data_IF_149942142140
#
_entry.id   IF_149942142140
#
_cell.length_a   1.000
_cell.length_b   1.000
_cell.length_c   1.000
_cell.angle_alpha   90.00
_cell.angle_beta   90.00
_cell.angle_gamma   90.00
#
_symmetry.space_group_name_H-M   'P 1'
#
loop_
_entity.id
_entity.type
_entity.pdbx_description
1 polymer ?
#
# COMPACT_ATOMS: atom_id res chain seq x y z
N UNK A 1 -19.19 -44.73 18.66
CA UNK A 1 -18.79 -43.27 18.67
C UNK A 1 -18.61 -43.08 16.82
N UNK A 2 -19.60 -42.54 16.08
CA UNK A 2 -19.59 -41.77 15.00
C UNK A 2 -18.17 -41.40 14.85
N UNK A 3 -17.43 -41.09 13.80
CA UNK A 3 -16.10 -40.51 14.19
C UNK A 3 -16.68 -39.13 13.54
N UNK A 4 -16.41 -38.46 14.87
CA UNK A 4 -16.55 -36.78 14.89
C UNK A 4 -16.19 -36.20 13.47
N UNK A 5 -17.33 -35.70 12.66
CA UNK A 5 -16.91 -34.93 11.46
C UNK A 5 -15.56 -33.60 11.96
N UNK A 6 -14.59 -34.19 10.81
CA UNK A 6 -13.37 -32.88 11.67
C UNK A 6 -13.82 -31.72 11.15
N UNK A 7 -14.73 -31.30 10.33
CA UNK A 7 -15.01 -30.00 9.37
C UNK A 7 -16.00 -28.94 10.52
N UNK A 8 -16.28 -30.18 11.81
CA UNK A 8 -17.46 -29.60 12.61
C UNK A 8 -17.21 -29.42 13.69
N UNK A 9 -15.50 -29.69 13.89
CA UNK A 9 -14.64 -29.99 15.30
C UNK A 9 -14.01 -28.66 15.49
N UNK A 10 -13.88 -28.06 16.52
CA UNK A 10 -12.99 -27.07 17.14
C UNK A 10 -11.93 -27.65 18.47
N UNK A 11 -10.80 -27.29 18.39
CA UNK A 11 -10.01 -26.97 19.34
C UNK A 11 -9.80 -25.16 19.67
N UNK A 12 -10.10 -25.24 21.48
CA UNK A 12 -9.52 -23.74 21.53
C UNK A 12 -8.56 -24.51 22.09
N UNK A 13 -7.42 -23.80 22.40
CA UNK A 13 -5.45 -24.21 22.73
C UNK A 13 -5.84 -22.63 23.50
N UNK A 14 -5.08 -23.16 25.03
CA UNK A 14 -4.24 -21.78 25.65
C UNK A 14 -3.03 -22.00 25.62
N UNK A 15 -2.40 -21.19 24.80
CA UNK A 15 -0.44 -21.25 24.92
C UNK A 15 -0.21 -20.48 26.65
N UNK A 16 -0.88 -20.47 27.28
CA UNK A 16 -0.88 -20.02 28.74
C UNK A 16 -1.50 -20.67 29.82
N UNK A 17 -1.48 -21.76 29.51
CA UNK A 17 -2.22 -22.71 30.47
C UNK A 17 -3.13 -22.00 31.05
N UNK A 18 -4.13 -20.85 31.10
CA UNK A 18 -5.32 -20.61 31.73
C UNK A 18 -6.49 -20.55 30.70
N UNK A 19 -7.34 -20.95 30.77
CA UNK A 19 -9.24 -20.97 30.57
C UNK A 19 -9.89 -20.34 31.60
N UNK A 20 -10.63 -18.87 30.61
CA UNK A 20 -11.11 -18.46 31.09
C UNK A 20 -12.70 -18.99 31.11
N UNK A 21 -13.35 -18.74 32.06
CA UNK A 21 -15.19 -19.56 31.89
C UNK A 21 -16.15 -18.07 31.78
N UNK A 22 -17.16 -17.91 31.38
CA UNK A 22 -17.46 -19.35 30.54
C UNK A 22 -17.40 -19.13 28.96
N UNK A 23 -17.00 -20.43 28.42
CA UNK A 23 -16.57 -20.47 27.13
C UNK A 23 -18.21 -19.94 26.27
N UNK A 24 -17.20 -19.69 25.02
CA UNK A 24 -17.91 -19.35 24.28
C UNK A 24 -19.45 -20.41 23.22
N UNK A 25 -20.70 -19.82 22.87
CA UNK A 25 -21.23 -20.36 22.26
C UNK A 25 -20.91 -21.45 21.04
N UNK A 26 -21.30 -22.91 21.29
CA UNK A 26 -20.75 -23.54 19.80
C UNK A 26 -21.06 -23.17 18.55
N UNK A 27 -21.80 -22.54 18.25
CA UNK A 27 -22.41 -21.73 16.53
C UNK A 27 -22.81 -23.01 15.66
N UNK A 28 -22.14 -22.96 14.38
CA UNK A 28 -22.01 -24.50 13.97
C UNK A 28 -20.85 -25.42 13.90
N UNK A 29 -20.07 -24.96 15.36
CA UNK A 29 -19.54 -26.77 15.49
C UNK A 29 -20.07 -27.42 16.30
N UNK A 30 -20.05 -28.87 16.29
CA UNK A 30 -20.31 -30.02 16.99
C UNK A 30 -20.17 -30.43 17.96
N UNK A 31 -18.74 -30.33 18.23
CA UNK A 31 -17.97 -30.51 19.26
C UNK A 31 -16.77 -29.61 19.07
N UNK A 32 -16.66 -28.79 20.80
CA UNK A 32 -15.39 -27.92 20.78
C UNK A 32 -14.82 -28.91 22.35
N UNK A 33 -13.37 -28.83 21.66
CA UNK A 33 -12.21 -29.84 23.13
C UNK A 33 -11.45 -28.27 23.09
N UNK A 34 -11.13 -27.63 24.45
CA UNK A 34 -10.09 -27.02 25.15
C UNK A 34 -9.03 -28.14 25.71
N UNK A 35 -8.00 -27.50 24.60
CA UNK A 35 -6.63 -28.03 24.37
C UNK A 35 -5.36 -26.94 25.34
N UNK A 36 -4.67 -27.51 25.86
CA UNK A 36 -3.43 -27.10 26.51
C UNK A 36 -2.42 -27.15 26.05
N UNK A 37 -1.80 -26.48 25.04
CA UNK A 37 -0.06 -26.81 24.78
C UNK A 37 0.70 -27.07 26.19
N UNK A 38 1.16 -27.80 26.30
CA UNK A 38 2.28 -28.32 27.38
C UNK A 38 3.14 -26.77 27.70
N UNK A 39 2.92 -26.58 28.93
CA UNK A 39 4.34 -25.70 29.33
C UNK A 39 5.60 -26.55 29.33
N UNK A 40 6.04 -26.42 28.37
CA UNK A 40 7.16 -27.04 28.66
C UNK A 40 8.28 -25.69 28.63
N UNK A 41 8.37 -25.18 29.82
CA UNK A 41 8.59 -23.89 29.82
C UNK A 41 9.99 -23.34 28.93
N UNK A 42 9.59 -22.34 28.50
CA UNK A 42 10.29 -21.39 26.94
C UNK A 42 9.85 -22.20 25.45
N UNK A 43 8.99 -22.65 25.40
CA UNK A 43 8.77 -22.31 23.79
C UNK A 43 9.01 -21.51 22.91
N UNK A 44 9.74 -20.38 21.87
CA UNK A 44 9.11 -19.80 21.69
C UNK A 44 7.67 -19.49 20.55
N UNK A 45 7.34 -18.26 20.41
CA UNK A 45 6.09 -18.53 19.79
C UNK A 45 5.50 -19.48 18.57
N UNK A 46 6.73 -19.48 17.46
CA UNK A 46 6.36 -20.19 16.38
C UNK A 46 5.76 -21.48 17.10
N UNK A 47 7.16 -22.11 17.65
CA UNK A 47 6.93 -23.46 18.31
C UNK A 47 5.61 -23.45 19.33
N UNK A 48 5.46 -22.95 19.54
CA UNK A 48 4.41 -23.03 20.23
C UNK A 48 2.84 -23.48 19.72
N UNK A 49 2.54 -22.50 18.47
CA UNK A 49 1.74 -22.49 17.70
C UNK A 49 1.83 -24.15 17.28
N UNK A 50 3.11 -24.30 16.11
CA UNK A 50 2.91 -25.09 15.81
C UNK A 50 2.55 -26.46 16.46
N UNK A 51 3.11 -26.66 18.06
CA UNK A 51 2.75 -27.41 18.75
C UNK A 51 0.94 -27.88 18.72
N UNK A 52 0.57 -26.13 18.99
CA UNK A 52 -0.62 -26.11 19.14
C UNK A 52 -1.80 -26.72 18.09
N UNK A 53 -1.28 -26.49 16.84
CA UNK A 53 -2.50 -27.26 15.36
C UNK A 53 -1.88 -28.75 15.35
N UNK A 54 -0.73 -29.19 15.76
CA UNK A 54 -0.72 -30.81 16.02
C UNK A 54 -1.60 -31.31 16.83
N UNK A 55 -1.46 -30.81 18.13
CA UNK A 55 -2.08 -31.02 19.34
C UNK A 55 -3.77 -31.35 18.59
N UNK A 56 -4.04 -30.24 17.77
CA UNK A 56 -5.91 -29.92 17.75
C UNK A 56 -6.12 -30.90 16.65
N UNK A 57 -5.01 -31.79 15.49
CA UNK A 57 -5.03 -32.82 14.33
C UNK A 57 -5.40 -33.76 14.75
N UNK A 58 -4.63 -34.47 16.04
CA UNK A 58 -4.34 -35.72 17.18
C UNK A 58 -5.70 -35.55 17.68
N UNK A 59 -6.38 -34.45 18.32
CA UNK A 59 -7.98 -34.51 18.95
C UNK A 59 -8.83 -34.80 17.71
N UNK A 60 -8.66 -34.70 16.49
CA UNK A 60 -9.74 -34.93 15.20
C UNK A 60 -10.49 -33.70 14.71
N UNK A 61 -9.94 -32.44 15.75
CA UNK A 61 -10.32 -31.22 15.40
C UNK A 61 -9.83 -30.70 13.61
N UNK A 62 -10.92 -30.24 12.77
CA UNK A 62 -10.39 -29.82 11.50
C UNK A 62 -9.99 -27.99 11.57
N UNK A 63 -10.58 -27.70 12.83
CA UNK A 63 -10.42 -26.04 12.73
C UNK A 63 -9.28 -25.99 14.75
N UNK A 64 -9.13 -24.54 14.58
CA UNK A 64 -8.59 -24.39 15.99
C UNK A 64 -8.38 -23.20 16.02
N UNK A 65 -8.45 -22.67 17.20
CA UNK A 65 -7.99 -21.08 17.97
C UNK A 65 -7.08 -21.41 18.94
N UNK A 66 -5.58 -20.69 18.75
CA UNK A 66 -4.77 -20.70 19.99
C UNK A 66 -5.06 -19.54 20.71
N UNK A 67 -5.40 -19.21 21.44
CA UNK A 67 -5.05 -18.01 22.48
C UNK A 67 -4.29 -17.80 23.48
N UNK A 68 -3.51 -15.96 23.50
CA UNK A 68 -2.92 -16.05 24.29
C UNK A 68 -2.95 -15.60 25.31
N UNK A 69 -1.77 -15.05 26.48
CA UNK A 69 -2.57 -14.26 27.31
C UNK A 69 -3.08 -13.05 27.67
N UNK A 70 -4.05 -13.20 28.43
CA UNK A 70 -4.60 -11.76 27.95
C UNK A 70 -6.13 -11.38 26.96
N UNK A 71 -6.04 -12.74 26.44
CA UNK A 71 -7.04 -12.91 25.22
C UNK A 71 -7.98 -13.95 25.48
N UNK A 72 -9.41 -13.56 25.53
CA UNK A 72 -10.57 -14.43 25.62
C UNK A 72 -11.43 -14.53 24.30
N UNK A 73 -12.63 -15.12 24.09
CA UNK A 73 -13.40 -15.39 22.98
C UNK A 73 -14.16 -14.83 23.41
N UNK A 74 -14.89 -13.97 21.99
CA UNK A 74 -16.77 -13.12 22.34
C UNK A 74 -17.65 -14.55 22.81
N UNK A 75 -18.54 -13.90 23.02
CA UNK A 75 -19.55 -15.20 23.40
C UNK A 75 -20.30 -16.07 22.36
N UNK A 76 -20.45 -14.59 20.91
CA UNK A 76 -21.00 -15.23 20.15
C UNK A 76 -19.84 -15.08 18.86
N UNK A 77 -18.86 -15.59 19.39
CA UNK A 77 -17.51 -15.54 18.41
C UNK A 77 -17.79 -16.37 16.87
N UNK A 78 -18.33 -17.97 17.89
CA UNK A 78 -18.32 -18.52 16.57
C UNK A 78 -19.92 -19.23 15.80
N UNK A 79 -20.66 -18.38 16.07
CA UNK A 79 -22.33 -17.97 15.52
C UNK A 79 -22.03 -17.13 14.65
N UNK A 80 -21.10 -15.48 14.82
CA UNK A 80 -20.86 -14.54 14.04
C UNK A 80 -20.12 -15.48 12.72
N UNK A 81 -19.00 -16.68 12.73
CA UNK A 81 -17.91 -16.83 12.00
C UNK A 81 -18.78 -18.07 10.69
N UNK A 82 -19.79 -18.54 11.52
CA UNK A 82 -21.06 -19.44 10.91
C UNK A 82 -21.24 -19.56 9.59
N UNK A 83 -21.58 -18.76 8.77
CA UNK A 83 -21.45 -18.74 7.36
C UNK A 83 -19.88 -18.52 6.43
N UNK A 84 -19.17 -18.13 7.28
CA UNK A 84 -17.73 -18.20 6.98
C UNK A 84 -17.02 -19.68 6.22
N UNK A 85 -17.48 -20.62 8.07
CA UNK A 85 -16.73 -21.97 7.65
C UNK A 85 -16.61 -22.66 6.80
N UNK A 86 -17.60 -22.32 5.33
CA UNK A 86 -17.58 -22.81 4.32
C UNK A 86 -16.98 -22.55 3.27
N UNK A 87 -16.56 -21.06 3.20
CA UNK A 87 -15.80 -20.47 2.18
C UNK A 87 -14.44 -19.79 2.70
N UNK A 88 -14.06 -20.14 3.71
CA UNK A 88 -12.56 -19.66 4.29
C UNK A 88 -12.05 -20.84 4.98
N UNK A 89 -10.32 -20.58 5.06
CA UNK A 89 -9.30 -21.58 5.50
C UNK A 89 -9.00 -21.00 7.22
N UNK A 90 -8.83 -19.62 6.91
CA UNK A 90 -8.59 -18.92 8.39
C UNK A 90 -9.42 -17.57 8.05
N UNK A 91 -9.96 -16.78 9.69
CA UNK A 91 -10.62 -15.87 9.75
C UNK A 91 -10.01 -15.54 11.12
N UNK A 92 -9.46 -14.10 10.61
CA UNK A 92 -9.46 -13.24 11.47
C UNK A 92 -10.22 -12.38 12.06
N UNK A 93 -10.76 -12.44 13.32
CA UNK A 93 -11.68 -11.46 14.47
C UNK A 93 -11.25 -9.77 14.10
N UNK A 94 -12.45 -9.05 14.58
CA UNK A 94 -12.29 -8.06 15.37
C UNK A 94 -11.90 -8.92 16.65
N UNK A 95 -11.41 -7.35 17.67
CA UNK A 95 -11.32 -7.40 18.71
C UNK A 95 -12.03 -6.75 19.88
N UNK A 96 -12.92 -6.45 21.09
CA UNK A 96 -13.11 -5.36 22.00
C UNK A 96 -12.06 -5.58 22.72
N UNK A 97 -12.17 -4.54 23.33
CA UNK A 97 -11.04 -4.53 25.03
C UNK A 97 -11.76 -4.29 25.70
N UNK A 98 -11.71 -5.17 27.03
CA UNK A 98 -12.19 -4.94 28.35
C UNK A 98 -12.52 -3.90 28.59
N UNK A 99 -13.68 -3.15 29.29
CA UNK A 99 -13.77 -1.42 29.89
C UNK A 99 -14.27 -0.83 28.75
N UNK A 100 -14.20 -0.74 27.75
CA UNK A 100 -14.09 0.28 26.15
C UNK A 100 -15.85 -0.03 26.16
N UNK A 101 -16.16 1.48 25.97
CA UNK A 101 -17.67 1.19 25.78
C UNK A 101 -18.02 1.57 24.44
N UNK A 102 -17.21 1.08 23.43
CA UNK A 102 -17.61 0.93 22.19
C UNK A 102 -17.76 -0.85 21.73
N UNK A 103 -18.71 -0.98 21.13
CA UNK A 103 -19.09 -2.74 21.09
C UNK A 103 -18.26 -3.29 19.46
N UNK A 104 -17.61 -2.24 19.34
CA UNK A 104 -15.90 -2.68 18.28
C UNK A 104 -14.63 -1.23 19.09
N UNK A 105 -13.83 -1.99 19.46
CA UNK A 105 -12.98 -1.50 19.56
C UNK A 105 -12.33 -0.14 18.25
N UNK A 106 -11.98 0.98 18.11
CA UNK A 106 -11.44 1.18 16.98
C UNK A 106 -9.98 0.25 16.72
N UNK A 107 -9.73 -0.53 17.33
CA UNK A 107 -8.65 -1.66 16.56
C UNK A 107 -8.97 -2.28 14.91
N UNK A 108 -9.93 -2.22 14.77
CA UNK A 108 -10.58 -2.81 13.66
C UNK A 108 -11.50 -2.08 12.44
N UNK A 109 -10.64 -1.73 11.42
CA UNK A 109 -11.64 -0.83 10.82
C UNK A 109 -13.53 -1.40 9.56
N UNK A 110 -12.26 -2.05 9.39
CA UNK A 110 -12.87 -3.01 7.60
C UNK A 110 -12.38 -4.42 8.02
N UNK A 111 -14.19 -4.68 7.39
CA UNK A 111 -13.58 -6.32 6.58
C UNK A 111 -12.48 -6.51 5.37
N UNK A 112 -12.70 -7.22 4.88
CA UNK A 112 -11.97 -8.04 3.66
C UNK A 112 -10.84 -9.20 3.58
N UNK A 113 -11.21 -10.01 2.52
CA UNK A 113 -11.20 -11.27 2.03
C UNK A 113 -9.80 -11.86 1.22
N UNK A 114 -8.98 -10.04 0.87
CA UNK A 114 -7.92 -10.43 -0.43
C UNK A 114 -6.73 -9.98 0.48
N UNK A 115 -5.71 -10.48 -0.07
CA UNK A 115 -4.15 -10.63 0.45
C UNK A 115 -3.70 -9.26 0.41
N UNK A 116 -4.28 -8.71 -0.71
CA UNK A 116 -3.74 -7.42 -1.52
C UNK A 116 -4.13 -6.38 -0.34
N UNK A 117 -4.88 -6.70 0.70
CA UNK A 117 -5.80 -5.67 1.66
C UNK A 117 -4.33 -6.22 3.22
N UNK A 118 -4.06 -7.22 3.22
CA UNK A 118 -3.19 -7.44 4.46
C UNK A 118 -2.02 -6.62 4.74
N UNK A 119 -0.84 -5.82 3.88
CA UNK A 119 -0.14 -5.04 4.20
C UNK A 119 -0.73 -3.61 4.98
N UNK A 120 -1.69 -3.12 4.34
CA UNK A 120 -2.81 -1.94 4.44
C UNK A 120 -2.53 -1.97 6.51
N UNK A 121 -3.56 -3.36 6.57
CA UNK A 121 -3.96 -3.70 7.65
C UNK A 121 -3.53 -4.00 8.74
N UNK A 122 -1.92 -4.11 8.48
CA UNK A 122 -0.77 -4.55 9.38
C UNK A 122 0.04 -3.60 9.77
N UNK A 123 0.62 -2.47 8.25
CA UNK A 123 0.98 -1.09 8.74
C UNK A 123 0.27 -0.05 9.03
N UNK A 124 -1.30 0.04 9.00
CA UNK A 124 -2.10 0.69 9.63
C UNK A 124 -3.43 0.86 10.25
N UNK A 125 -3.54 -0.11 10.69
CA UNK A 125 -4.42 -1.44 11.31
C UNK A 125 -4.17 -2.13 12.25
N UNK A 126 -4.82 -2.77 12.89
CA UNK A 126 -4.65 -4.31 13.82
C UNK A 126 -5.21 -5.60 13.10
N UNK A 127 -4.31 -6.40 13.05
CA UNK A 127 -4.94 -7.66 12.54
C UNK A 127 -4.10 -8.76 14.35
N UNK A 128 -4.78 -9.41 14.45
CA UNK A 128 -4.80 -10.64 15.70
C UNK A 128 -3.76 -11.39 14.91
N UNK A 129 -3.00 -11.59 16.37
CA UNK A 129 -2.26 -13.41 15.63
C UNK A 129 -3.08 -14.38 16.26
N UNK A 130 -4.07 -14.20 17.07
CA UNK A 130 -4.77 -15.46 17.35
C UNK A 130 -6.06 -14.97 16.63
N UNK A 131 -6.57 -16.15 15.61
CA UNK A 131 -7.45 -16.16 14.68
C UNK A 131 -8.13 -17.99 14.61
N UNK A 132 -9.17 -17.73 14.16
CA UNK A 132 -9.83 -19.15 13.57
C UNK A 132 -9.11 -20.27 12.34
N UNK A 133 -8.71 -21.10 12.35
CA UNK A 133 -8.11 -21.54 10.92
C UNK A 133 -8.27 -22.80 11.11
N UNK A 134 -8.44 -23.65 9.88
CA UNK A 134 -8.27 -24.79 9.70
C UNK A 134 -6.67 -25.70 10.01
N UNK A 135 -6.19 -26.74 10.95
CA UNK A 135 -5.26 -27.07 11.67
C UNK A 135 -4.85 -27.81 10.47
N UNK A 136 -4.88 -28.53 9.10
CA UNK A 136 -3.97 -28.46 8.19
C UNK A 136 -3.47 -27.14 7.78
N UNK A 137 -3.98 -26.00 7.55
CA UNK A 137 -3.31 -25.18 7.03
C UNK A 137 -2.57 -24.01 7.63
N UNK A 138 -2.90 -23.98 9.24
CA UNK A 138 -1.91 -23.36 10.23
C UNK A 138 -0.48 -24.33 10.32
N UNK A 139 -0.60 -25.65 10.82
CA UNK A 139 0.36 -26.92 10.69
C UNK A 139 1.08 -26.83 9.42
N UNK A 140 1.02 -26.39 8.33
CA UNK A 140 1.80 -26.57 7.07
C UNK A 140 2.76 -25.02 6.81
N UNK A 141 1.70 -24.14 7.09
CA UNK A 141 2.19 -22.43 7.15
C UNK A 141 3.23 -22.11 8.49
N UNK A 142 2.97 -22.81 9.08
CA UNK A 142 4.16 -22.67 10.18
C UNK A 142 5.04 -23.58 10.47
N UNK A 143 5.06 -24.65 9.60
CA UNK A 143 6.11 -25.71 8.82
C UNK A 143 7.32 -24.81 8.19
N UNK A 144 6.23 -24.27 7.19
CA UNK A 144 7.88 -23.52 6.09
C UNK A 144 7.80 -22.35 7.00
N UNK A 145 7.23 -21.86 7.51
CA UNK A 145 7.99 -20.35 8.28
C UNK A 145 9.06 -20.73 9.26
N UNK A 146 9.28 -22.23 9.93
CA UNK A 146 10.02 -22.36 10.43
C UNK A 146 11.23 -23.20 10.10
N UNK A 147 11.18 -23.77 9.08
CA UNK A 147 12.44 -24.37 7.59
C UNK A 147 12.82 -22.97 7.28
N UNK A 148 12.18 -22.05 6.73
CA UNK A 148 13.17 -20.63 6.46
C UNK A 148 13.99 -20.12 7.51
N UNK A 149 13.74 -20.28 8.82
CA UNK A 149 14.50 -19.91 9.45
C UNK A 149 14.48 -17.86 9.71
N UNK A 150 12.82 -17.65 9.62
CA UNK A 150 12.72 -16.36 9.69
C UNK A 150 13.21 -15.30 10.31
N UNK A 151 13.26 -13.81 10.26
CA UNK A 151 14.09 -13.02 11.18
C UNK A 151 12.88 -12.50 11.97
N UNK A 152 11.27 -12.63 11.22
CA UNK A 152 9.73 -12.42 11.82
C UNK A 152 9.02 -13.29 11.41
N UNK A 153 8.93 -14.59 12.57
CA UNK A 153 7.89 -15.45 12.11
C UNK A 153 6.52 -15.39 11.70
N UNK A 154 6.03 -14.11 12.69
CA UNK A 154 4.70 -14.09 12.95
C UNK A 154 4.43 -13.04 11.55
N UNK A 155 5.11 -12.09 11.14
CA UNK A 155 5.09 -11.38 10.03
C UNK A 155 4.77 -12.55 8.71
N UNK A 156 5.99 -12.97 8.65
CA UNK A 156 6.22 -14.17 7.59
C UNK A 156 4.82 -15.05 7.65
N UNK A 157 4.55 -15.88 8.69
CA UNK A 157 3.16 -16.50 8.97
C UNK A 157 1.90 -15.64 8.13
N UNK A 158 1.94 -14.71 8.72
CA UNK A 158 0.94 -13.79 8.07
C UNK A 158 0.96 -13.39 6.18
N UNK A 159 2.09 -13.24 6.12
CA UNK A 159 2.09 -12.96 4.70
C UNK A 159 1.76 -14.82 3.88
N UNK A 160 2.52 -15.57 3.95
CA UNK A 160 1.94 -16.75 3.96
C UNK A 160 1.32 -17.56 3.93
N UNK A 161 0.10 -17.19 5.10
CA UNK A 161 -1.58 -17.69 4.93
C UNK A 161 -2.23 -16.68 3.87
N UNK A 162 -1.66 -16.05 4.09
CA UNK A 162 -2.77 -15.01 2.87
C UNK A 162 -2.41 -15.12 1.80
N UNK A 163 -1.12 -15.06 1.22
CA UNK A 163 -0.88 -15.73 0.11
C UNK A 163 -1.40 -17.43 -0.30
N UNK A 164 -1.68 -18.32 0.12
CA UNK A 164 -1.48 -20.01 0.01
C UNK A 164 -2.90 -20.19 0.51
N UNK A 165 -3.76 -19.68 1.45
CA UNK A 165 -5.08 -20.27 2.01
C UNK A 165 -6.15 -18.77 2.16
N UNK A 166 -7.35 -19.20 1.63
CA UNK A 166 -8.69 -18.43 1.79
C UNK A 166 -9.00 -17.82 2.74
N UNK A 167 -8.05 -16.24 3.05
CA UNK A 167 -8.73 -15.74 4.31
C UNK A 167 -9.42 -14.72 4.00
N UNK A 168 -10.53 -14.70 5.47
CA UNK A 168 -11.34 -13.42 5.58
C UNK A 168 -10.64 -12.83 7.16
N UNK A 169 -10.34 -11.18 6.76
CA UNK A 169 -10.50 -10.25 8.21
C UNK A 169 -12.23 -9.68 8.55
N UNK A 170 -12.69 -10.35 9.18
CA UNK A 170 -14.25 -9.68 10.01
C UNK A 170 -14.07 -8.54 10.51
N UNK A 171 -15.05 -7.76 10.46
CA UNK A 171 -15.63 -6.68 11.32
C UNK A 171 -16.11 -7.10 12.38
N UNK A 172 -16.13 -8.54 12.79
CA UNK A 172 -17.21 -8.89 14.21
C UNK A 172 -15.76 -9.74 14.72
N UNK A 173 -16.45 -8.91 16.09
CA UNK A 173 -15.58 -9.56 17.34
C UNK A 173 -15.09 -11.03 17.53
N UNK A 174 -13.93 -11.78 17.56
CA UNK A 174 -13.49 -12.89 17.60
C UNK A 174 -12.92 -13.31 19.04
N UNK A 175 -12.60 -11.99 19.44
CA UNK A 175 -11.71 -11.68 20.61
C UNK A 175 -12.24 -10.84 21.54
N UNK A 176 -11.92 -11.31 23.37
CA UNK A 176 -11.93 -10.17 24.23
C UNK A 176 -10.79 -9.87 24.44
N UNK A 177 -10.03 -8.16 24.65
CA UNK A 177 -8.73 -8.21 25.27
C UNK A 177 -8.93 -7.40 26.20
N UNK A 178 -7.48 -8.20 27.16
CA UNK A 178 -7.57 -7.72 28.51
C UNK A 178 -6.92 -6.14 28.27
N UNK A 179 -6.31 -5.70 27.45
CA UNK A 179 -5.39 -4.78 27.20
C UNK A 179 -5.39 -4.06 25.69
N UNK A 180 -5.72 -2.83 25.45
CA UNK A 180 -5.39 -2.45 23.68
C UNK A 180 -4.18 -2.94 23.20
N UNK A 181 -3.95 -3.38 21.94
CA UNK A 181 -2.44 -4.02 21.42
C UNK A 181 -1.69 -2.86 21.18
N UNK A 182 -0.49 -2.94 21.74
CA UNK A 182 0.43 -1.77 20.84
C UNK A 182 0.91 -1.68 19.36
N UNK A 183 0.93 0.11 18.58
CA UNK A 183 1.35 -0.29 17.42
C UNK A 183 2.68 -1.25 17.10
N UNK A 184 2.58 -1.71 15.65
CA UNK A 184 3.57 -2.28 15.42
C UNK A 184 4.92 -1.47 15.73
N UNK A 185 6.03 -2.12 16.05
CA UNK A 185 7.36 -1.36 16.75
C UNK A 185 8.07 -1.21 15.40
N UNK A 186 9.33 -0.24 15.05
CA UNK A 186 9.75 0.45 13.92
C UNK A 186 10.10 -0.53 12.79
N UNK A 187 10.83 -1.56 14.03
CA UNK A 187 11.55 -2.74 13.59
C UNK A 187 10.82 -4.12 12.64
N UNK A 188 9.49 -3.91 13.21
CA UNK A 188 8.03 -5.05 12.38
C UNK A 188 7.72 -3.77 11.19
N UNK A 189 7.65 -2.62 11.44
CA UNK A 189 6.77 -2.03 10.25
C UNK A 189 7.95 -2.23 9.05
N UNK A 190 9.56 -2.10 9.49
CA UNK A 190 10.59 -2.60 8.42
C UNK A 190 10.44 -3.90 7.44
N UNK A 191 10.22 -4.60 8.77
CA UNK A 191 10.34 -6.06 8.37
C UNK A 191 9.16 -6.13 7.47
N UNK A 192 8.00 -5.82 7.68
CA UNK A 192 7.00 -5.51 6.21
C UNK A 192 7.42 -4.72 5.02
N UNK A 193 7.84 -4.14 5.18
CA UNK A 193 8.37 -3.33 3.98
C UNK A 193 9.20 -4.02 3.59
N UNK A 194 10.46 -5.06 3.81
CA UNK A 194 11.45 -5.57 3.05
C UNK A 194 10.38 -7.17 2.64
N UNK A 195 9.83 -7.45 3.38
CA UNK A 195 8.50 -8.57 2.45
C UNK A 195 7.75 -7.74 1.58
N UNK A 196 7.64 -6.69 1.32
CA UNK A 196 6.30 -5.98 0.13
C UNK A 196 7.76 -6.03 -0.97
N UNK A 197 8.94 -5.81 -0.77
CA UNK A 197 9.88 -5.68 -1.74
C UNK A 197 10.81 -6.92 -2.24
N UNK A 198 10.20 -8.29 -1.69
CA UNK A 198 10.70 -9.46 -2.12
C UNK A 198 9.39 -9.80 -2.64
N UNK A 199 7.99 -9.44 -2.33
CA UNK A 199 7.19 -10.63 -2.77
C UNK A 199 6.19 -8.65 -3.16
N UNK A 200 5.85 -8.31 -4.23
CA UNK A 200 5.13 -6.73 -3.89
C UNK A 200 3.94 -7.68 -4.22
N UNK A 201 3.19 -6.55 -3.86
CA UNK A 201 1.61 -6.44 -3.41
C UNK A 201 0.92 -5.53 -4.42
N UNK A 202 0.05 -5.33 -5.17
CA UNK A 202 -0.57 -4.45 -5.87
C UNK A 202 -2.10 -4.30 -5.57
N UNK A 203 -2.57 -3.21 -5.42
CA UNK A 203 -4.04 -2.69 -5.34
C UNK A 203 -4.53 -2.71 -6.46
N UNK A 204 -5.79 -3.13 -6.85
CA UNK A 204 -6.71 -3.23 -7.73
C UNK A 204 -7.44 -2.06 -7.86
N UNK A 205 -7.15 -1.17 -9.01
CA UNK A 205 -7.99 -0.14 -9.43
C UNK A 205 -9.44 -0.19 -10.44
N UNK A 206 -10.27 -0.30 -10.47
CA UNK A 206 -11.32 -0.10 -11.23
C UNK A 206 -11.45 1.00 -12.06
N UNK A 207 -11.50 0.92 -13.64
CA UNK A 207 -11.58 1.96 -14.07
C UNK A 207 -11.91 1.50 -15.28
N UNK A 208 -13.43 1.60 -15.84
CA UNK A 208 -13.86 1.58 -16.97
C UNK A 208 -14.44 0.54 -16.96
N UNK A 209 -13.95 -0.21 -18.22
CA UNK A 209 -13.78 -1.89 -18.46
C UNK A 209 -12.66 -2.75 -17.62
N UNK A 210 -11.48 -1.80 -17.53
CA UNK A 210 -10.28 -2.40 -16.91
C UNK A 210 -9.81 -2.24 -15.49
N UNK A 211 -9.12 -2.77 -15.04
CA UNK A 211 -8.50 -3.02 -13.67
C UNK A 211 -6.87 -2.91 -13.81
N UNK A 212 -6.32 -1.85 -12.93
CA UNK A 212 -5.17 -1.45 -13.05
C UNK A 212 -4.44 -2.07 -11.91
N UNK A 213 -3.43 -2.58 -11.67
CA UNK A 213 -2.50 -2.81 -10.97
C UNK A 213 -1.73 -1.62 -10.05
N UNK A 214 -1.84 -1.06 -8.95
CA UNK A 214 -1.24 0.03 -8.66
C UNK A 214 0.07 -0.57 -7.16
N UNK A 215 1.31 -0.62 -7.19
CA UNK A 215 2.10 -1.10 -6.30
C UNK A 215 1.53 -0.45 -4.55
N UNK A 216 1.63 -1.58 -3.75
CA UNK A 216 1.41 -1.33 -1.99
C UNK A 216 2.92 -1.62 -1.42
N UNK A 217 3.45 -0.35 -1.57
CA UNK A 217 4.78 0.05 -0.93
C UNK A 217 4.82 0.10 0.77
N UNK A 218 3.84 0.77 1.57
CA UNK A 218 3.91 0.88 3.04
C UNK A 218 4.53 2.23 2.77
N UNK A 219 4.81 2.83 2.15
CA UNK A 219 5.80 4.27 2.40
C UNK A 219 5.45 5.34 1.62
N UNK A 220 3.98 5.37 1.02
CA UNK A 220 3.59 6.41 0.55
C UNK A 220 2.10 6.81 1.03
N UNK A 221 2.04 7.05 2.12
CA UNK A 221 0.53 6.71 3.16
C UNK A 221 -0.27 7.50 2.41
N UNK A 222 -0.03 9.09 1.46
CA UNK A 222 -1.14 9.55 1.45
C UNK A 222 -1.85 9.21 0.24
N UNK A 223 -0.84 8.49 -1.19
CA UNK A 223 -1.20 8.11 -2.32
C UNK A 223 -1.67 6.30 -1.92
N UNK A 224 -1.01 5.97 -1.19
CA UNK A 224 -1.37 4.83 -0.78
C UNK A 224 -2.96 4.51 -0.54
N UNK A 225 -3.58 5.30 0.56
CA UNK A 225 -4.21 5.46 0.98
C UNK A 225 -5.68 5.52 0.30
N UNK A 226 -5.98 6.61 -0.64
CA UNK A 226 -6.68 6.17 -1.95
C UNK A 226 -6.47 5.57 -3.06
N UNK A 227 -5.82 4.61 -3.31
CA UNK A 227 -5.54 3.62 -3.76
C UNK A 227 -6.12 2.22 -3.04
N UNK A 228 -6.25 2.27 -1.46
CA UNK A 228 -6.92 1.01 -0.84
C UNK A 228 -8.20 1.65 -0.97
N UNK A 229 -8.62 2.76 -1.57
CA UNK A 229 -9.76 2.95 -1.81
C UNK A 229 -10.61 2.65 -3.07
N UNK A 230 -9.63 1.94 -3.86
CA UNK A 230 -9.60 1.61 -5.00
C UNK A 230 -9.85 2.38 -6.63
N UNK A 231 -9.48 3.67 -5.78
CA UNK A 231 -8.80 4.97 -6.96
C UNK A 231 -7.46 5.39 -7.39
N UNK A 232 -7.58 5.71 -7.95
CA UNK A 232 -6.30 6.70 -8.86
C UNK A 232 -5.97 7.59 -7.59
N UNK A 233 -4.62 8.00 -6.92
CA UNK A 233 -4.22 9.45 -6.31
C UNK A 233 -4.99 10.77 -7.01
N UNK A 234 -5.38 11.69 -6.53
CA UNK A 234 -5.58 13.04 -7.75
C UNK A 234 -7.01 12.56 -8.73
N UNK A 235 -7.27 11.46 -9.12
CA UNK A 235 -8.54 11.15 -9.63
C UNK A 235 -9.01 12.57 -10.40
N UNK A 236 -9.88 13.09 -9.34
CA UNK A 236 -10.46 14.14 -9.88
C UNK A 236 -9.30 15.43 -11.07
N UNK A 237 -8.32 15.36 -10.64
CA UNK A 237 -6.99 16.24 -11.17
C UNK A 237 -7.00 15.47 -12.73
N UNK A 238 -6.92 14.27 -12.38
CA UNK A 238 -6.35 13.26 -13.63
C UNK A 238 -7.66 13.39 -14.73
N UNK A 239 -8.67 13.17 -14.34
CA UNK A 239 -9.86 13.41 -15.44
C UNK A 239 -10.05 14.76 -15.99
N UNK A 240 -9.67 15.61 -15.36
CA UNK A 240 -9.65 16.87 -15.71
C UNK A 240 -8.59 17.15 -16.80
N UNK A 241 -7.28 16.37 -16.51
CA UNK A 241 -6.29 16.41 -17.38
C UNK A 241 -6.68 15.24 -18.70
N UNK A 242 -7.18 14.21 -18.40
CA UNK A 242 -7.70 13.50 -19.85
C UNK A 242 -8.87 14.13 -20.67
N UNK A 243 -9.52 15.14 -20.32
CA UNK A 243 -10.72 15.51 -20.67
C UNK A 243 -10.11 16.69 -22.02
N UNK A 244 -8.94 17.24 -21.62
CA UNK A 244 -8.12 18.07 -22.61
C UNK A 244 -7.07 17.49 -23.38
N UNK A 245 -6.70 16.63 -23.01
CA UNK A 245 -5.57 15.38 -23.80
C UNK A 245 -6.12 14.61 -24.52
N UNK A 246 -5.98 14.46 -26.04
CA UNK A 246 -6.61 13.54 -26.58
C UNK A 246 -5.77 12.35 -27.10
N UNK A 247 -6.06 10.89 -26.98
CA UNK A 247 -5.25 9.45 -26.50
C UNK A 247 -4.27 9.86 -27.93
N UNK A 248 -3.49 9.22 -27.85
CA UNK A 248 -1.91 9.37 -28.43
C UNK A 248 -1.13 10.84 -27.78
N UNK A 249 -1.39 11.13 -26.92
CA UNK A 249 -0.34 11.96 -26.44
C UNK A 249 1.17 11.71 -26.24
N UNK A 250 2.85 12.36 -26.10
CA UNK A 250 3.19 11.99 -25.72
C UNK A 250 3.57 12.96 -24.34
N UNK A 251 3.58 12.27 -22.87
CA UNK A 251 3.55 12.97 -21.64
C UNK A 251 5.38 12.42 -21.13
N UNK A 252 5.78 13.29 -20.54
CA UNK A 252 7.01 12.91 -19.47
C UNK A 252 5.75 13.23 -18.34
N UNK A 253 6.40 12.63 -17.60
CA UNK A 253 6.21 12.76 -15.75
C UNK A 253 7.27 12.71 -14.93
N UNK A 254 7.81 14.26 -14.25
CA UNK A 254 8.72 14.35 -13.73
C UNK A 254 8.64 13.88 -12.24
N UNK A 255 9.11 13.13 -11.52
CA UNK A 255 8.83 13.12 -10.34
C UNK A 255 7.50 12.07 -10.20
N UNK A 256 7.71 11.18 -11.08
CA UNK A 256 6.84 9.91 -11.58
C UNK A 256 6.72 9.35 -10.06
N UNK A 257 6.88 9.53 -8.82
CA UNK A 257 7.09 8.44 -8.34
C UNK A 257 6.61 7.01 -7.95
N UNK A 258 5.87 6.48 -7.64
CA UNK A 258 5.52 5.07 -7.62
C UNK A 258 4.85 4.37 -8.87
N UNK A 259 4.40 5.28 -9.73
CA UNK A 259 3.59 5.46 -11.27
C UNK A 259 2.46 5.87 -11.05
N UNK A 260 1.50 6.23 -10.00
CA UNK A 260 0.15 6.17 -9.82
C UNK A 260 0.12 7.07 -11.25
N UNK A 261 0.50 8.05 -11.74
CA UNK A 261 0.19 9.26 -12.60
C UNK A 261 0.75 8.78 -14.62
N UNK A 262 1.77 8.19 -13.82
CA UNK A 262 2.63 6.85 -15.05
C UNK A 262 1.18 5.97 -15.97
N UNK A 263 1.19 5.64 -14.69
CA UNK A 263 0.10 4.00 -15.40
C UNK A 263 -1.62 4.94 -15.89
N UNK A 264 -2.06 6.23 -15.22
CA UNK A 264 -2.90 6.85 -15.26
C UNK A 264 -2.57 7.33 -16.89
N UNK A 265 -1.75 7.93 -17.14
CA UNK A 265 -1.26 8.85 -18.45
C UNK A 265 -0.90 7.66 -19.86
N UNK A 266 -0.83 6.22 -19.56
CA UNK A 266 -0.32 5.52 -20.29
C UNK A 266 -1.92 4.52 -20.65
N UNK A 267 -2.06 4.36 -19.55
CA UNK A 267 -3.83 3.23 -19.53
C UNK A 267 -4.90 3.85 -20.23
N UNK A 268 -5.40 4.53 -19.04
CA UNK A 268 -6.58 5.66 -19.16
C UNK A 268 -6.61 6.14 -20.09
N UNK A 269 -5.83 7.33 -19.70
CA UNK A 269 -5.77 8.42 -20.62
C UNK A 269 -5.26 7.88 -22.81
N UNK A 270 -4.78 6.81 -22.49
CA UNK A 270 -3.88 6.20 -24.20
C UNK A 270 -3.07 6.73 -24.34
N UNK A 271 -2.23 7.57 -23.79
CA UNK A 271 -0.94 8.00 -24.24
C UNK A 271 -0.59 7.65 -25.14
N UNK A 272 0.30 8.00 -26.48
CA UNK A 272 1.29 7.21 -27.45
C UNK A 272 2.82 6.81 -26.32
N UNK A 273 3.25 7.70 -25.71
CA UNK A 273 4.03 7.05 -25.22
C UNK A 273 4.65 8.30 -23.87
N UNK A 274 4.67 7.28 -22.59
CA UNK A 274 5.06 8.42 -21.11
C UNK A 274 6.60 7.96 -20.92
N UNK A 275 6.95 9.08 -20.33
CA UNK A 275 8.69 8.96 -20.33
C UNK A 275 8.17 9.45 -18.63
N UNK A 276 8.53 8.53 -17.65
CA UNK A 276 8.65 8.85 -16.10
C UNK A 276 10.42 9.07 -15.51
N UNK A 277 10.01 10.07 -15.47
CA UNK A 277 11.62 10.52 -14.41
C UNK A 277 11.35 10.59 -13.02
N UNK A 278 11.98 9.46 -12.11
CA UNK A 278 11.87 9.36 -10.93
C UNK A 278 13.06 8.88 -10.79
N UNK A 279 14.40 9.87 -9.48
CA UNK A 279 15.42 9.43 -8.93
C UNK A 279 15.54 8.47 -8.15
N UNK A 280 14.69 8.50 -7.33
CA UNK A 280 14.96 6.87 -6.08
C UNK A 280 14.50 6.06 -6.55
N UNK A 281 15.72 5.15 -6.69
CA UNK A 281 15.53 3.32 -6.99
C UNK A 281 14.58 2.67 -6.54
N UNK A 282 14.26 2.72 -5.13
CA UNK A 282 13.33 2.11 -4.44
C UNK A 282 11.49 2.66 -5.46
N UNK A 283 11.42 3.69 -5.38
CA UNK A 283 10.08 4.38 -6.53
C UNK A 283 10.26 3.63 -7.28
N UNK A 284 11.61 4.08 -8.20
CA UNK A 284 11.37 3.73 -9.63
C UNK A 284 11.58 2.08 -9.98
N UNK A 285 11.71 1.39 -9.40
CA UNK A 285 11.80 -0.29 -9.39
C UNK A 285 10.08 -0.74 -8.69
N UNK A 286 9.09 0.31 -8.26
CA UNK A 286 8.09 -0.18 -7.77
C UNK A 286 7.11 0.20 -9.09
N UNK A 287 7.33 1.32 -9.53
CA UNK A 287 6.81 1.73 -11.12
C UNK A 287 7.38 0.84 -11.91
N UNK A 288 8.42 0.20 -12.35
CA UNK A 288 8.88 -0.51 -13.52
C UNK A 288 7.93 -1.90 -13.07
N UNK A 289 7.91 -2.02 -11.81
CA UNK A 289 6.96 -3.41 -11.87
C UNK A 289 5.50 -3.37 -12.05
N UNK A 290 4.48 -2.01 -11.52
CA UNK A 290 3.69 -1.68 -11.82
C UNK A 290 3.36 -1.41 -13.64
N UNK A 291 4.68 -0.98 -14.27
CA UNK A 291 4.65 -1.08 -15.35
C UNK A 291 4.42 -2.60 -16.28
N UNK A 292 5.14 -3.74 -15.55
CA UNK A 292 4.68 -4.67 -16.59
C UNK A 292 3.69 -5.43 -15.36
N UNK A 293 3.26 -5.08 -14.43
CA UNK A 293 1.69 -5.89 -14.30
C UNK A 293 0.75 -5.38 -14.82
N UNK A 294 0.60 -4.81 -15.00
CA UNK A 294 -0.06 -3.57 -16.17
C UNK A 294 -0.33 -4.01 -17.91
N UNK A 295 0.73 -4.74 -18.03
CA UNK A 295 1.72 -4.74 -19.69
C UNK A 295 1.35 -3.88 -20.48
N UNK A 296 1.79 -2.64 -20.12
CA UNK A 296 2.34 -1.21 -20.45
C UNK A 296 3.07 -1.43 -21.54
N UNK A 297 3.49 -1.29 -22.68
CA UNK A 297 4.14 -1.15 -23.74
C UNK A 297 4.37 0.23 -24.06
N UNK A 298 3.60 1.09 -23.71
CA UNK A 298 3.92 2.88 -24.47
C UNK A 298 4.41 3.64 -22.76
N UNK A 299 5.01 2.97 -21.95
CA UNK A 299 5.64 3.42 -21.00
C UNK A 299 7.65 3.52 -21.21
N UNK A 300 8.18 4.69 -21.33
CA UNK A 300 9.79 4.46 -21.74
C UNK A 300 10.34 4.86 -20.40
N UNK A 301 11.04 3.31 -19.70
CA UNK A 301 11.67 3.55 -18.66
C UNK A 301 13.38 3.76 -18.93
N UNK A 302 13.52 4.41 -19.86
CA UNK A 302 15.32 4.66 -20.14
C UNK A 302 15.68 5.63 -18.92
N UNK A 303 14.90 6.65 -18.44
CA UNK A 303 15.02 7.57 -17.72
C UNK A 303 14.74 7.69 -16.46
N UNK A 304 13.94 6.58 -15.58
CA UNK A 304 14.33 6.44 -13.75
C UNK A 304 15.63 6.00 -13.42
N UNK A 305 16.05 6.69 -12.50
CA UNK A 305 17.14 6.88 -11.42
C UNK A 305 17.96 8.29 -11.67
N UNK A 306 17.34 9.01 -12.44
CA UNK A 306 17.55 10.18 -13.17
C UNK A 306 16.95 11.25 -12.18
N UNK A 307 17.14 12.25 -11.77
CA UNK A 307 16.93 13.97 -11.06
C UNK A 307 16.98 14.44 -12.35
N UNK A 308 15.72 15.38 -12.33
CA UNK A 308 15.82 16.75 -12.65
C UNK A 308 15.90 18.01 -12.25
N UNK A 309 16.59 19.15 -12.93
CA UNK A 309 16.56 20.21 -12.20
C UNK A 309 17.10 21.31 -13.27
N UNK A 310 17.57 22.61 -12.82
CA UNK A 310 18.18 23.85 -14.09
C UNK A 310 19.48 23.36 -14.42
N UNK A 311 20.22 22.44 -13.41
CA UNK A 311 22.08 22.29 -13.72
C UNK A 311 21.93 20.72 -13.79
N UNK A 312 23.22 20.27 -14.66
CA UNK A 312 22.98 18.76 -14.02
C UNK A 312 24.50 18.79 -13.38
N UNK A 313 24.22 17.65 -12.97
CA UNK A 313 25.12 17.51 -11.34
C UNK A 313 24.70 15.94 -10.46
N UNK A 314 25.14 16.08 -9.20
CA UNK A 314 24.45 14.99 -8.37
C UNK A 314 24.15 15.55 -6.95
N UNK A 315 23.05 14.88 -6.81
CA UNK A 315 22.15 14.78 -5.65
C UNK A 315 21.90 13.75 -4.37
N UNK A 316 21.62 14.33 -3.38
CA UNK A 316 21.12 12.96 -2.50
C UNK A 316 19.58 13.08 -1.80
N UNK A 317 19.09 12.18 -1.41
CA UNK A 317 17.91 12.11 -1.07
C UNK A 317 17.65 12.92 0.04
N UNK A 318 17.21 13.84 0.41
CA UNK A 318 17.05 14.36 1.98
C UNK A 318 15.18 14.24 2.37
N UNK A 319 15.14 13.60 3.15
CA UNK A 319 14.00 13.27 4.18
C UNK A 319 13.71 14.46 4.16
N UNK A 320 12.13 14.96 3.69
CA UNK A 320 11.57 15.94 3.87
C UNK A 320 10.53 15.65 5.57
N UNK A 321 10.38 16.76 6.47
CA UNK A 321 9.22 16.76 6.92
C UNK A 321 7.95 15.60 7.16
N UNK A 322 7.55 15.32 5.91
CA UNK A 322 6.33 14.92 5.58
C UNK A 322 6.31 13.04 5.41
N UNK A 323 7.88 12.69 6.06
CA UNK A 323 8.54 11.43 5.92
C UNK A 323 7.88 10.50 4.62
N UNK A 324 8.04 9.49 4.33
CA UNK A 324 7.98 8.42 3.33
C UNK A 324 8.96 8.36 1.80
N UNK A 325 8.33 7.87 1.12
CA UNK A 325 8.83 7.96 -0.54
C UNK A 325 7.97 8.75 -0.80
N UNK A 326 7.04 9.75 -1.00
CA UNK A 326 6.92 10.70 -1.91
C UNK A 326 7.23 11.77 -1.05
N UNK A 327 7.55 11.48 -0.05
CA UNK A 327 8.20 12.96 0.87
C UNK A 327 9.77 13.55 0.86
N UNK A 328 10.31 12.79 -0.33
CA UNK A 328 11.73 12.93 -0.23
C UNK A 328 12.15 13.98 -1.24
N UNK A 329 12.78 15.16 -0.84
CA UNK A 329 13.60 16.04 -1.19
C UNK A 329 14.86 15.76 -2.56
N UNK A 330 15.50 16.15 -3.25
CA UNK A 330 16.72 16.44 -3.65
C UNK A 330 17.69 17.70 -3.11
N UNK A 331 18.63 17.35 -2.34
CA UNK A 331 19.73 18.10 -2.53
C UNK A 331 21.24 18.23 -2.88
N UNK A 332 21.23 19.08 -3.80
CA UNK A 332 22.76 19.39 -4.08
C UNK A 332 23.58 18.75 -3.53
N UNK A 333 24.24 17.97 -4.04
CA UNK A 333 26.01 16.99 -3.24
C UNK A 333 26.79 15.72 -4.21
N UNK A 334 27.59 16.77 -4.73
CA UNK A 334 28.71 16.32 -5.60
C UNK A 334 29.00 14.71 -5.23
N UNK A 335 29.02 14.47 -3.85
CA UNK A 335 29.31 13.08 -3.47
C UNK A 335 27.74 12.97 -3.20
N UNK A 336 26.59 12.97 -3.57
CA UNK A 336 25.35 12.06 -3.36
C UNK A 336 25.23 11.07 -4.69
N UNK A 337 24.32 10.05 -4.59
CA UNK A 337 24.23 9.05 -5.40
C UNK A 337 23.52 9.37 -6.53
N UNK A 338 22.62 10.34 -6.43
CA UNK A 338 21.60 10.84 -7.59
C UNK A 338 22.36 11.37 -8.74
N UNK A 339 22.10 11.07 -9.69
CA UNK A 339 22.15 11.54 -11.12
C UNK A 339 20.99 12.79 -11.16
N UNK A 340 21.85 13.76 -11.61
CA UNK A 340 20.87 15.19 -11.96
C UNK A 340 21.37 15.50 -13.84
N UNK A 341 19.95 15.50 -14.37
CA UNK A 341 20.34 16.73 -15.75
C UNK A 341 19.09 17.60 -15.77
N UNK A 342 19.13 18.01 -16.89
CA UNK A 342 18.46 18.73 -17.69
C UNK A 342 17.36 18.22 -18.57
N UNK A 343 16.09 18.74 -17.93
CA UNK A 343 15.10 17.84 -19.07
C UNK A 343 15.11 18.29 -20.71
N UNK A 344 15.93 19.44 -20.87
CA UNK A 344 16.52 20.05 -22.39
C UNK A 344 17.31 18.35 -22.88
N UNK A 345 18.06 18.19 -21.84
CA UNK A 345 19.10 17.47 -22.25
C UNK A 345 18.56 15.77 -22.50
N UNK A 346 17.36 15.35 -22.08
CA UNK A 346 16.81 13.81 -21.38
C UNK A 346 15.78 13.50 -22.75
N UNK A 347 14.92 14.97 -22.84
CA UNK A 347 13.88 14.92 -23.79
C UNK A 347 14.01 15.95 -25.28
N UNK A 348 14.41 14.63 -26.09
CA UNK A 348 14.21 15.32 -27.67
C UNK A 348 13.33 15.33 -28.20
N UNK A 349 12.51 14.75 -27.85
CA UNK A 349 11.30 14.38 -28.89
C UNK A 349 10.19 15.95 -28.63
N UNK A 350 9.04 16.02 -29.31
CA UNK A 350 8.21 16.76 -28.96
C UNK A 350 6.88 16.07 -27.39
N UNK A 351 7.08 16.68 -27.16
CA UNK A 351 5.84 17.13 -25.49
C UNK A 351 4.79 17.75 -26.01
N UNK A 352 3.53 16.90 -25.32
CA UNK A 352 2.29 17.37 -25.19
C UNK A 352 1.87 17.86 -24.15
N UNK A 353 2.32 16.45 -23.51
CA UNK A 353 1.67 16.94 -21.85
C UNK A 353 2.93 16.70 -20.80
N UNK A 354 3.39 17.90 -20.20
CA UNK A 354 4.60 18.10 -19.10
C UNK A 354 4.11 17.96 -17.68
N UNK A 355 4.02 16.90 -17.03
CA UNK A 355 3.58 16.94 -15.12
C UNK A 355 5.12 17.01 -14.55
N UNK A 356 4.72 18.19 -13.73
CA UNK A 356 5.80 18.20 -12.71
C UNK A 356 5.74 18.36 -11.42
N UNK A 357 6.24 17.03 -10.18
CA UNK A 357 5.43 17.08 -8.93
C UNK A 357 6.78 16.45 -8.29
N UNK A 358 7.56 17.46 -8.06
CA UNK A 358 8.73 17.32 -7.23
C UNK A 358 9.01 18.09 -6.23
N UNK A 359 8.94 17.68 -5.11
CA UNK A 359 8.75 18.44 -3.46
C UNK A 359 9.87 19.51 -3.57
N UNK A 360 9.29 20.84 -4.09
CA UNK A 360 10.08 22.01 -3.67
C UNK A 360 11.40 22.66 -5.01
N UNK A 361 11.34 21.66 -5.98
CA UNK A 361 12.10 21.96 -7.17
C UNK A 361 11.74 22.27 -8.45
N UNK A 362 10.17 22.72 -8.25
CA UNK A 362 9.39 22.35 -9.56
C UNK A 362 10.10 23.85 -10.61
N UNK A 363 10.43 24.64 -10.07
CA UNK A 363 10.60 26.36 -10.79
C UNK A 363 12.23 25.68 -11.41
N UNK A 364 13.39 25.08 -10.56
CA UNK A 364 14.74 24.59 -11.17
C UNK A 364 14.32 23.55 -12.62
N UNK A 365 13.39 22.83 -12.25
CA UNK A 365 12.86 21.62 -13.34
C UNK A 365 12.24 22.88 -14.21
N UNK A 366 11.74 23.74 -14.25
CA UNK A 366 11.14 24.51 -15.26
C UNK A 366 11.94 25.44 -15.92
N UNK A 367 13.23 25.96 -15.58
CA UNK A 367 14.35 26.39 -15.67
C UNK A 367 15.20 25.18 -16.45
N UNK A 368 14.89 23.87 -16.36
CA UNK A 368 15.78 22.76 -17.04
C UNK A 368 15.32 22.52 -18.16
N UNK A 369 13.95 23.01 -18.32
CA UNK A 369 13.35 22.58 -19.50
C UNK A 369 12.57 23.62 -20.51
N UNK A 370 13.53 24.71 -20.30
CA UNK A 370 13.84 25.49 -21.03
C UNK A 370 13.12 25.34 -22.77
N UNK A 371 14.33 24.89 -23.04
CA UNK A 371 14.32 24.26 -24.67
C UNK A 371 12.66 23.17 -24.91
N UNK A 372 12.25 22.86 -24.19
CA UNK A 372 11.63 21.61 -24.39
C UNK A 372 9.65 21.98 -24.23
N UNK A 373 10.07 23.17 -23.46
CA UNK A 373 8.77 23.99 -22.97
C UNK A 373 8.44 25.02 -24.29
N UNK A 374 9.65 25.88 -24.43
CA UNK A 374 9.69 26.71 -25.92
C UNK A 374 9.65 26.07 -27.60
N UNK A 375 9.80 24.76 -27.46
CA UNK A 375 9.56 24.27 -28.57
C UNK A 375 7.77 23.78 -28.88
N UNK A 376 7.89 22.39 -28.12
CA UNK A 376 6.57 21.97 -27.72
C UNK A 376 5.55 22.71 -27.53
N UNK A 377 5.39 23.47 -26.69
CA UNK A 377 4.44 24.39 -25.66
C UNK A 377 3.41 23.09 -25.08
N UNK A 378 3.62 22.46 -24.64
CA UNK A 378 3.22 21.79 -23.91
C UNK A 378 1.95 21.93 -22.51
N UNK A 379 1.19 21.71 -22.82
CA UNK A 379 0.26 21.86 -21.33
C UNK A 379 0.90 20.98 -20.15
N UNK A 380 0.64 21.76 -19.27
CA UNK A 380 1.70 21.42 -18.07
C UNK A 380 0.74 21.82 -16.89
N UNK A 381 0.90 20.14 -16.25
CA UNK A 381 0.63 19.87 -14.74
C UNK A 381 2.19 20.07 -13.85
N UNK A 382 1.28 21.33 -12.98
CA UNK A 382 2.30 21.10 -11.99
C UNK A 382 1.74 21.28 -10.49
N UNK A 383 2.53 20.80 -10.18
CA UNK A 383 2.61 21.44 -7.97
C UNK A 383 3.29 22.28 -7.66
N UNK A 384 2.99 23.28 -6.50
CA UNK A 384 4.05 24.59 -6.28
C UNK A 384 3.24 24.54 -4.94
N UNK A 385 4.55 24.82 -4.31
CA UNK A 385 4.41 25.03 -2.99
C UNK A 385 3.74 26.37 -2.88
N UNK A 386 2.96 26.57 -1.42
CA UNK A 386 2.44 28.00 -1.67
C UNK A 386 3.51 29.24 -1.52
N UNK A 387 4.42 28.65 -0.73
CA UNK A 387 5.36 30.36 -0.67
C UNK A 387 6.12 30.38 -2.18
N UNK A 388 6.38 29.20 -3.08
CA UNK A 388 6.29 29.44 -4.43
C UNK A 388 5.58 30.53 -5.62
N UNK A 389 4.72 30.78 -5.51
CA UNK A 389 3.17 31.21 -5.53
C UNK A 389 3.19 32.51 -7.11
N UNK A 390 4.18 33.02 -6.03
CA UNK A 390 4.55 34.72 -6.52
C UNK A 390 6.03 33.82 -7.69
N UNK A 391 6.87 33.71 -7.57
CA UNK A 391 7.75 33.40 -8.03
C UNK A 391 7.14 32.85 -9.59
N UNK A 392 6.70 31.67 -8.95
CA UNK A 392 5.64 30.60 -10.49
C UNK A 392 4.33 31.74 -11.42
N UNK A 393 4.41 32.69 -10.76
CA UNK A 393 3.00 33.68 -11.56
C UNK A 393 4.28 34.37 -12.50
N UNK A 394 5.30 35.48 -12.18
CA UNK A 394 6.75 35.30 -12.62
C UNK A 394 6.68 34.54 -13.96
N UNK A 395 7.04 33.34 -13.25
CA UNK A 395 7.58 32.67 -14.53
C UNK A 395 6.00 32.47 -15.44
N UNK A 396 5.17 32.11 -15.50
CA UNK A 396 3.88 31.99 -16.60
C UNK A 396 4.11 33.35 -17.24
N UNK A 397 4.12 34.55 -17.02
CA UNK A 397 4.28 35.76 -17.46
C UNK A 397 5.39 35.88 -18.78
N UNK A 398 6.74 35.51 -18.83
CA UNK A 398 7.45 35.03 -18.77
C UNK A 398 7.57 34.47 -19.91
N UNK A 399 7.21 33.19 -19.28
CA UNK A 399 7.08 32.22 -20.37
C UNK A 399 5.98 31.61 -21.85
N UNK A 400 4.59 33.06 -21.33
CA UNK A 400 3.68 33.04 -21.98
C UNK A 400 2.52 31.83 -21.63
N UNK A 401 2.62 31.82 -20.90
CA UNK A 401 1.10 30.17 -20.05
C UNK A 401 0.48 31.44 -19.39
N UNK A 402 -1.14 30.03 -19.17
CA UNK A 402 -2.24 31.21 -18.59
C UNK A 402 -2.70 29.68 -17.86
N UNK A 403 -2.92 30.18 -16.35
CA UNK A 403 -3.36 29.09 -15.67
C UNK A 403 -5.12 28.90 -16.00
N UNK A 404 -5.60 27.65 -16.24
CA UNK A 404 -6.90 26.73 -17.33
C UNK A 404 -7.44 26.56 -15.89
N UNK A 405 -6.92 25.63 -14.67
CA UNK A 405 -7.11 25.47 -13.84
C UNK A 405 -6.26 25.68 -12.14
N UNK A 406 -6.92 25.44 -10.97
CA UNK A 406 -5.94 25.40 -9.89
C UNK A 406 -6.79 24.27 -8.76
N UNK A 407 -6.04 23.16 -8.27
CA UNK A 407 -6.12 22.12 -7.34
C UNK A 407 -5.83 22.72 -6.11
N UNK A 408 -6.16 23.51 -5.27
CA UNK A 408 -5.66 23.29 -3.58
C UNK A 408 -5.50 22.77 -3.20
N UNK A 409 -4.50 22.43 -1.99
CA UNK A 409 -4.51 21.54 -0.88
C UNK A 409 -3.58 22.60 0.33
N UNK A 410 -3.35 22.19 1.47
CA UNK A 410 -3.07 22.80 2.85
C UNK A 410 -1.56 24.05 2.30
N UNK A 411 -0.87 23.51 1.92
CA UNK A 411 0.85 23.40 1.90
C UNK A 411 1.07 23.78 0.00
N UNK A 412 0.17 23.32 -0.58
CA UNK A 412 0.74 23.40 -2.27
C UNK A 412 -0.58 23.35 -3.12
N UNK A 413 -0.50 23.76 -3.97
CA UNK A 413 -1.09 23.93 -5.25
C UNK A 413 -0.98 23.28 -6.45
N UNK A 414 -1.93 22.24 -6.89
CA UNK A 414 -1.83 21.74 -8.10
C UNK A 414 -2.40 22.85 -9.72
N UNK A 415 -1.26 23.29 -10.37
CA UNK A 415 -1.87 23.84 -11.48
C UNK A 415 -1.94 23.46 -12.93
N UNK A 416 -2.90 23.53 -13.45
CA UNK A 416 -3.14 23.09 -14.27
C UNK A 416 -2.83 24.24 -15.78
N UNK A 417 -1.87 24.57 -16.59
CA UNK A 417 -1.23 25.71 -17.18
C UNK A 417 -1.28 25.12 -18.72
N UNK A 418 -1.65 26.15 -19.45
CA UNK A 418 -1.90 26.23 -21.04
C UNK A 418 -1.11 27.35 -21.49
N UNK A 419 -0.30 27.27 -23.07
CA UNK A 419 0.09 28.45 -23.69
C UNK A 419 -0.92 29.47 -23.73
N UNK A 420 -0.78 30.84 -23.42
CA UNK A 420 -1.60 32.07 -23.72
C UNK A 420 -1.45 31.73 -25.46
N UNK A 421 -3.11 31.98 -25.81
CA UNK A 421 -3.18 31.92 -27.68
C UNK A 421 -2.66 33.39 -27.80
N UNK A 422 -2.09 33.34 -29.41
CA UNK A 422 -1.58 34.21 -29.86
C UNK A 422 -2.38 35.67 -29.64
N UNK A 423 -3.51 35.48 -29.84
CA UNK A 423 -4.64 36.45 -29.77
C UNK A 423 -4.61 37.56 -28.76
N UNK A 424 -4.24 36.61 -27.21
CA UNK A 424 -4.11 37.66 -25.70
C UNK A 424 -3.13 38.13 -25.99
N UNK A 425 -1.72 38.44 -26.76
CA UNK A 425 -0.50 39.20 -27.02
C UNK A 425 -1.03 40.37 -27.35
N UNK A 426 -1.86 40.73 -27.48
CA UNK A 426 -1.88 42.21 -28.43
C UNK A 426 -2.96 43.26 -27.29
N UNK A 427 -3.52 42.53 -25.79
CA UNK A 427 -4.15 43.34 -24.61
C UNK A 427 -3.57 43.31 -24.21
N UNK A 428 -2.20 42.91 -23.47
CA UNK A 428 -1.32 43.76 -21.89
C UNK A 428 -0.09 44.20 -22.26
#
# INVERSE_FOLDING_TARGET
>A
MTPANPERSLAILSLSGAHGEPGPRPGAFATIRHLTVSDSDALAPPVARLAAAELAQEAGCGWMIALQAGEALAIDAFELVAPALGLFDAIFGAAHVLGSQAAVSPLSRLAFDSADRLPHALLNWWLPDSHLVRTEVAARTLNDVAARGANNWAIDYLFDIWANARCLKSAQPLLILDNAPAPRSGCERQDIIQRLAEVPVFLPIVYGDKVYALPYTGQNAGIEREQTRGLFFEAMELEELRKRVKPGARIVDVGANTGNHTIFFAGPMKAAMVTPLEPLPSAGAALRRAVEKNGLDNVDLSQLGIGVAEHAGRARAVSSERGGLGATRLAPDPSGDIVIDTLDALISEPVDVLKIDVEGMELSVLAGAQRVIERSRPLIYIEIANENTLAFNAWLSRAGYQVERIFTDKKHANYLIAPRNAQDRISS
#
